data_IF_161167885568
#
_entry.id   IF_161167885568
#
_cell.length_a   1.000
_cell.length_b   1.000
_cell.length_c   1.000
_cell.angle_alpha   90.00
_cell.angle_beta   90.00
_cell.angle_gamma   90.00
#
_symmetry.space_group_name_H-M   'P 1'
#
loop_
_entity.id
_entity.type
_entity.pdbx_description
1 polymer ?
#
# COMPACT_ATOMS: atom_id res chain seq x y z
N UNK A 1 26.94 30.81 -14.89
CA UNK A 1 26.58 31.22 -13.45
C UNK A 1 25.23 30.15 -12.84
N UNK A 2 25.03 29.14 -12.70
CA UNK A 2 24.26 28.19 -12.16
C UNK A 2 23.21 28.70 -11.20
N UNK A 3 21.73 28.35 -11.39
CA UNK A 3 20.54 29.17 -10.63
C UNK A 3 20.31 28.08 -9.47
N UNK A 4 20.32 29.21 -8.10
CA UNK A 4 20.12 29.15 -6.84
C UNK A 4 18.95 28.60 -6.85
N UNK A 5 18.77 26.89 -6.23
CA UNK A 5 18.10 27.02 -5.29
C UNK A 5 16.96 26.97 -4.61
N UNK A 6 15.76 26.39 -4.99
CA UNK A 6 14.52 26.21 -4.53
C UNK A 6 13.34 25.78 -4.46
N UNK A 7 14.05 24.37 -3.88
CA UNK A 7 12.83 23.24 -3.73
C UNK A 7 12.67 23.40 -2.48
N UNK A 8 11.15 24.03 -2.88
CA UNK A 8 9.74 23.78 -1.68
C UNK A 8 9.60 22.17 -1.19
N UNK A 9 10.19 21.88 -0.15
CA UNK A 9 9.54 20.33 -0.35
C UNK A 9 8.04 20.85 0.39
N UNK A 10 7.28 21.26 -0.44
CA UNK A 10 5.72 21.29 -0.56
C UNK A 10 5.15 19.65 -0.83
N UNK A 11 4.12 19.00 -0.01
CA UNK A 11 2.98 18.07 0.39
C UNK A 11 2.53 18.43 -0.56
N UNK A 12 2.66 17.24 -1.55
CA UNK A 12 1.99 16.93 -2.79
C UNK A 12 0.37 16.38 -2.43
N UNK A 13 -0.70 17.23 -2.20
CA UNK A 13 -2.34 17.36 -1.57
C UNK A 13 -2.82 16.93 -3.40
N UNK A 14 -3.47 15.60 -2.95
CA UNK A 14 -4.38 14.99 -4.16
C UNK A 14 -5.62 14.87 -3.59
N UNK A 15 -6.43 16.35 -4.31
CA UNK A 15 -7.80 15.86 -4.01
C UNK A 15 -8.96 14.98 -4.34
N UNK A 16 -9.69 14.12 -3.72
CA UNK A 16 -10.24 13.03 -4.30
C UNK A 16 -11.50 13.54 -5.25
N UNK A 17 -11.64 12.72 -6.06
CA UNK A 17 -13.03 12.82 -6.69
C UNK A 17 -14.34 12.17 -6.19
N UNK A 18 -15.39 12.77 -6.81
CA UNK A 18 -16.86 12.42 -6.02
C UNK A 18 -16.78 10.36 -6.27
N UNK A 19 -16.05 10.18 -7.09
CA UNK A 19 -16.31 8.35 -7.10
C UNK A 19 -15.17 8.05 -5.72
N UNK A 20 -14.02 8.76 -5.67
CA UNK A 20 -13.08 8.18 -4.76
C UNK A 20 -13.57 8.11 -3.39
N UNK A 21 -14.34 9.45 -3.34
CA UNK A 21 -15.15 9.40 -1.78
C UNK A 21 -16.30 8.11 -1.89
N UNK A 22 -17.02 7.67 -2.80
CA UNK A 22 -17.67 7.28 -2.49
C UNK A 22 -16.96 6.18 -1.88
N UNK A 23 -16.10 5.15 -1.95
CA UNK A 23 -15.41 4.28 -1.73
C UNK A 23 -13.89 4.17 -0.51
N UNK A 24 -14.20 5.50 -0.14
CA UNK A 24 -12.78 5.51 0.84
C UNK A 24 -13.10 4.40 1.92
N UNK A 25 -13.94 3.87 2.84
CA UNK A 25 -14.16 3.14 3.34
C UNK A 25 -14.14 1.45 2.99
N UNK A 26 -13.41 1.77 1.31
CA UNK A 26 -13.69 0.02 1.13
C UNK A 26 -11.81 -0.28 0.76
N UNK A 27 -11.97 -1.63 1.74
CA UNK A 27 -10.06 -1.88 1.54
C UNK A 27 -10.27 -3.55 0.55
N UNK A 28 -9.03 -3.03 -0.40
CA UNK A 28 -8.62 -4.30 -0.97
C UNK A 28 -7.71 -5.63 -0.43
N UNK A 29 -8.12 -6.34 -0.01
CA UNK A 29 -6.85 -7.68 0.30
C UNK A 29 -6.71 -8.11 -0.64
N UNK A 30 -5.43 -8.59 -1.55
CA UNK A 30 -4.85 -9.54 -1.96
C UNK A 30 -4.13 -10.57 -1.62
N UNK A 31 -4.21 -12.08 -1.94
CA UNK A 31 -3.06 -12.81 -1.46
C UNK A 31 -2.39 -13.38 -2.37
N UNK A 32 -1.09 -13.10 -2.93
CA UNK A 32 -0.20 -14.13 -3.86
C UNK A 32 0.56 -14.69 -3.28
N UNK A 33 0.65 -16.06 -3.63
CA UNK A 33 1.94 -17.79 -3.03
C UNK A 33 2.42 -17.55 -4.54
N UNK A 34 3.69 -17.40 -4.31
CA UNK A 34 4.93 -18.32 -4.83
C UNK A 34 6.00 -19.36 -4.86
N UNK A 35 5.37 -20.42 -5.26
CA UNK A 35 6.30 -21.42 -5.17
C UNK A 35 7.72 -21.42 -6.17
N UNK A 36 8.56 -20.89 -5.95
CA UNK A 36 9.83 -20.73 -6.91
C UNK A 36 11.09 -20.28 -5.90
N UNK A 37 12.34 -20.43 -6.09
CA UNK A 37 13.35 -19.70 -5.63
C UNK A 37 13.35 -18.35 -5.66
N UNK A 38 13.40 -17.43 -4.56
CA UNK A 38 13.81 -16.26 -4.69
C UNK A 38 14.58 -15.88 -3.35
N UNK A 39 15.64 -15.35 -3.82
CA UNK A 39 17.08 -14.85 -3.37
C UNK A 39 16.40 -13.33 -2.93
N UNK A 40 16.84 -13.65 -1.01
CA UNK A 40 16.55 -13.03 -0.19
C UNK A 40 15.20 -12.19 -0.50
N UNK A 41 14.23 -12.60 -0.29
CA UNK A 41 12.81 -12.63 -0.59
C UNK A 41 12.31 -11.38 -0.35
N UNK A 42 12.00 -10.52 1.33
CA UNK A 42 12.11 -9.67 1.98
C UNK A 42 12.82 -8.39 1.33
N UNK A 43 14.18 -9.06 1.13
CA UNK A 43 14.87 -7.45 0.31
C UNK A 43 14.59 -6.93 -0.97
N UNK A 44 14.22 -8.04 -1.71
CA UNK A 44 13.64 -7.88 -3.03
C UNK A 44 12.73 -7.20 -3.39
N UNK A 45 11.64 -7.39 -1.99
CA UNK A 45 10.32 -6.78 -2.07
C UNK A 45 10.29 -5.34 -1.43
N UNK A 46 11.24 -5.33 -0.12
CA UNK A 46 11.34 -4.05 0.09
C UNK A 46 12.14 -3.28 -0.94
N UNK A 47 12.91 -3.58 -1.71
CA UNK A 47 13.92 -2.35 -2.72
C UNK A 47 13.02 -2.52 -3.92
N UNK A 48 11.82 -3.61 -4.37
CA UNK A 48 11.23 -3.28 -5.56
C UNK A 48 9.82 -2.00 -4.91
N UNK A 49 9.44 -2.09 -3.68
CA UNK A 49 8.36 -1.55 -3.35
C UNK A 49 8.87 0.29 -3.43
N UNK A 50 10.18 0.32 -2.37
CA UNK A 50 10.93 1.62 -2.72
C UNK A 50 10.93 2.12 -3.92
N UNK A 51 11.35 1.65 -4.90
CA UNK A 51 11.26 2.28 -6.51
C UNK A 51 10.09 2.55 -6.57
N UNK A 52 9.08 1.75 -6.98
CA UNK A 52 7.62 1.93 -7.37
C UNK A 52 6.61 2.98 -6.07
N UNK A 53 7.11 3.49 -5.02
CA UNK A 53 6.57 4.57 -4.63
C UNK A 53 6.69 5.78 -4.76
N UNK A 54 8.08 5.96 -5.62
CA UNK A 54 8.33 6.76 -6.79
C UNK A 54 7.58 7.72 -7.00
N UNK A 55 6.88 6.21 -7.89
CA UNK A 55 5.79 6.38 -9.15
C UNK A 55 4.50 6.54 -8.54
N UNK A 56 4.19 5.91 -7.48
CA UNK A 56 2.38 5.81 -6.62
C UNK A 56 2.97 6.28 -5.38
N UNK A 57 3.06 8.05 -5.77
CA UNK A 57 3.73 8.31 -4.50
C UNK A 57 2.38 9.02 -3.47
N UNK A 58 1.11 8.64 -4.02
CA UNK A 58 -0.33 8.50 -3.53
C UNK A 58 -0.42 7.38 -2.91
N UNK A 59 -0.32 6.25 -2.77
CA UNK A 59 0.15 5.22 -1.52
C UNK A 59 1.18 5.47 -0.39
N UNK A 60 1.77 5.72 -0.56
CA UNK A 60 2.83 6.42 0.50
C UNK A 60 2.51 7.27 1.14
N UNK A 61 1.23 8.04 0.82
CA UNK A 61 0.61 9.70 1.44
C UNK A 61 -0.39 9.04 2.54
N UNK A 62 -1.36 9.55 2.95
CA UNK A 62 -2.47 9.78 4.06
C UNK A 62 -3.95 10.35 3.91
N UNK A 63 -5.00 9.64 3.77
CA UNK A 63 -5.65 10.64 4.00
C UNK A 63 -6.15 11.40 4.96
N UNK A 64 -6.19 12.54 4.57
CA UNK A 64 -6.79 13.32 5.69
C UNK A 64 -8.13 14.08 5.32
N UNK A 65 -8.64 15.16 6.02
CA UNK A 65 -10.18 15.66 6.17
C UNK A 65 -8.99 17.44 5.90
N UNK A 66 -9.51 18.17 5.18
CA UNK A 66 -9.77 19.84 5.45
C UNK A 66 -11.26 19.95 6.63
N UNK A 67 -10.70 21.01 7.56
CA UNK A 67 -11.75 21.51 8.29
C UNK A 67 -12.22 22.87 7.17
N UNK A 68 -13.52 22.20 6.92
CA UNK A 68 -14.14 23.68 6.50
C UNK A 68 -15.24 23.31 6.80
N UNK A 69 -16.40 24.14 6.99
CA UNK A 69 -17.74 23.87 7.37
C UNK A 69 -18.46 22.50 6.46
N UNK A 70 -19.36 21.88 7.09
CA UNK A 70 -20.53 21.37 6.72
C UNK A 70 -19.86 20.85 5.41
N UNK A 71 -18.82 20.49 4.53
CA UNK A 71 -18.65 19.55 3.72
C UNK A 71 -16.98 19.44 3.13
N UNK A 72 -16.30 18.47 4.49
CA UNK A 72 -14.88 18.22 4.95
C UNK A 72 -14.33 17.65 3.43
N UNK A 73 -13.21 18.00 2.72
CA UNK A 73 -12.95 18.05 1.62
C UNK A 73 -11.66 17.30 2.23
N UNK A 74 -12.53 15.65 1.93
CA UNK A 74 -11.06 14.25 1.63
C UNK A 74 -9.93 14.39 0.36
N UNK A 75 -9.19 14.43 1.03
CA UNK A 75 -7.51 14.02 0.20
C UNK A 75 -6.22 13.72 0.94
N UNK A 76 -5.41 13.28 -0.01
CA UNK A 76 -4.65 12.81 0.33
C UNK A 76 -2.85 13.86 0.51
N UNK A 77 -2.48 13.23 1.78
CA UNK A 77 -1.48 14.33 1.73
C UNK A 77 -0.25 13.00 1.33
N UNK A 78 0.64 13.65 0.55
CA UNK A 78 1.62 12.77 0.20
C UNK A 78 2.92 13.65 1.07
N UNK A 79 3.14 13.05 2.25
CA UNK A 79 4.20 13.48 2.76
C UNK A 79 5.76 12.33 2.49
N UNK A 80 5.18 11.33 2.32
CA UNK A 80 6.40 10.33 1.90
C UNK A 80 7.13 9.90 3.42
N UNK A 81 6.12 9.73 4.23
CA UNK A 81 5.73 8.81 5.20
C UNK A 81 6.16 6.79 4.63
N UNK A 82 5.89 7.01 3.76
CA UNK A 82 5.63 5.07 3.12
C UNK A 82 5.01 4.91 3.85
N UNK A 83 4.80 3.46 3.25
CA UNK A 83 3.99 2.06 4.01
C UNK A 83 4.23 1.57 5.01
N UNK A 84 3.63 0.55 5.93
CA UNK A 84 3.75 -0.50 6.25
C UNK A 84 4.31 -2.08 5.58
N UNK A 85 5.23 -1.86 6.03
CA UNK A 85 6.17 -3.32 5.41
C UNK A 85 6.58 -4.15 6.50
N UNK A 86 5.96 -5.04 6.75
CA UNK A 86 6.10 -6.52 7.88
C UNK A 86 6.57 -7.82 7.62
N UNK A 87 7.97 -8.30 7.47
CA UNK A 87 8.42 -9.28 7.05
C UNK A 87 7.75 -10.49 8.37
N UNK A 88 7.72 -11.83 7.93
CA UNK A 88 7.25 -12.40 8.90
C UNK A 88 7.60 -14.24 8.17
N UNK A 89 7.84 -15.13 9.24
CA UNK A 89 7.84 -16.50 8.95
C UNK A 89 7.38 -16.92 9.44
N UNK A 90 6.81 -18.37 8.66
CA UNK A 90 5.82 -19.51 9.36
C UNK A 90 7.07 -20.77 9.39
N UNK A 91 6.32 -21.79 10.89
CA UNK A 91 7.01 -22.92 10.84
C UNK A 91 6.98 -24.30 9.95
N UNK A 92 5.90 -23.90 9.15
CA UNK A 92 5.11 -24.62 8.31
C UNK A 92 6.11 -24.81 6.61
N UNK A 93 5.80 -26.08 6.13
CA UNK A 93 6.18 -25.37 4.48
C UNK A 93 4.77 -25.13 3.90
N UNK A 94 4.44 -24.39 2.77
CA UNK A 94 3.20 -24.15 2.03
C UNK A 94 2.29 -25.31 1.74
N UNK A 95 3.49 -26.42 1.09
CA UNK A 95 2.80 -27.06 0.52
C UNK A 95 1.58 -28.47 1.79
N UNK A 96 2.14 -27.99 2.68
CA UNK A 96 1.62 -28.88 4.04
C UNK A 96 0.02 -28.17 4.34
N UNK A 97 -0.49 -27.20 3.91
CA UNK A 97 -1.33 -26.45 3.71
C UNK A 97 -2.79 -26.47 2.89
N UNK A 98 -1.96 -27.12 1.64
CA UNK A 98 -2.35 -27.08 0.24
C UNK A 98 -3.31 -25.87 -0.24
N UNK A 99 -2.00 -24.85 0.13
CA UNK A 99 -2.60 -23.53 -0.42
C UNK A 99 -2.29 -23.04 -1.64
N UNK A 100 -1.78 -24.19 -2.26
CA UNK A 100 -1.45 -23.67 -3.69
C UNK A 100 -2.42 -24.73 -4.51
N UNK A 101 -3.56 -25.41 -3.71
CA UNK A 101 -5.05 -26.06 -4.08
C UNK A 101 -5.99 -25.26 -4.27
N UNK A 102 -6.45 -24.77 -5.88
CA UNK A 102 -7.87 -24.10 -5.69
C UNK A 102 -8.64 -25.03 -5.04
N UNK A 103 -10.13 -24.51 -4.80
CA UNK A 103 -10.14 -23.12 -4.26
C UNK A 103 -9.76 -22.62 -2.78
N UNK A 104 -8.88 -23.03 -2.13
CA UNK A 104 -8.38 -23.25 -0.60
C UNK A 104 -8.22 -21.56 -0.34
N UNK A 105 -7.34 -21.17 -1.41
CA UNK A 105 -7.26 -19.58 -1.40
C UNK A 105 -7.67 -18.43 -1.45
N UNK A 106 -8.94 -18.36 -1.84
CA UNK A 106 -10.33 -17.75 -1.34
C UNK A 106 -10.67 -17.09 0.05
N UNK A 107 -10.73 -18.51 0.61
CA UNK A 107 -11.57 -18.62 2.01
C UNK A 107 -10.59 -18.01 2.86
N UNK A 108 -8.92 -18.18 2.55
CA UNK A 108 -7.98 -17.99 3.40
C UNK A 108 -8.06 -16.49 3.74
N UNK A 109 -8.38 -15.29 2.41
CA UNK A 109 -8.45 -14.44 2.35
C UNK A 109 -9.43 -13.24 2.63
N UNK A 110 -10.46 -13.93 3.33
CA UNK A 110 -11.72 -13.67 4.35
C UNK A 110 -11.49 -13.72 5.86
N UNK A 111 -10.82 -15.04 6.25
CA UNK A 111 -9.92 -14.62 7.44
C UNK A 111 -8.99 -13.95 7.87
N UNK A 112 -8.65 -13.45 6.60
CA UNK A 112 -7.17 -12.47 7.01
C UNK A 112 -7.29 -11.11 6.45
N UNK A 113 -8.83 -10.69 6.02
CA UNK A 113 -9.75 -9.38 5.55
C UNK A 113 -10.29 -9.34 7.06
N UNK A 114 -9.47 -9.37 8.16
CA UNK A 114 -10.38 -8.48 9.37
C UNK A 114 -9.72 -7.58 9.75
N UNK A 115 -10.48 -6.26 10.11
CA UNK A 115 -10.40 -4.59 10.45
C UNK A 115 -8.73 -4.78 11.14
#
# INVERSE_FOLDING_TARGET
MEPALGKTTGTQVVQLSSWDRSYVGFQVAALLIFDGPVHQPVEAIRKGLSRALLHYQTVAGRLAAADDDDDSVLHVACTGEGVPFVAASAGCALQDHGLLDAPFSMSLLDRLAVA
#
